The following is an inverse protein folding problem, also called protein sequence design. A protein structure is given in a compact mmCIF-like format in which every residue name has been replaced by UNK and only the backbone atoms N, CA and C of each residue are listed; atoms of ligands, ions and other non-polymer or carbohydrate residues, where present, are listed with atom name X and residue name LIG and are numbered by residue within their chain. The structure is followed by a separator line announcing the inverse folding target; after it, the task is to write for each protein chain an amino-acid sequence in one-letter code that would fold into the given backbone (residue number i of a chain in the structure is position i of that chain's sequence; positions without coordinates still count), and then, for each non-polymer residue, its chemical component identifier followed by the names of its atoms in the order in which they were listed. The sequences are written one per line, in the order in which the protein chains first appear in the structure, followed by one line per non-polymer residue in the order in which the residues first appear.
data_IF_881580864829
#
_entry.id   IF_881580864829
#
_cell.length_a   1.000
_cell.length_b   1.000
_cell.length_c   1.000
_cell.angle_alpha   90.00
_cell.angle_beta   90.00
_cell.angle_gamma   90.00
#
_symmetry.space_group_name_H-M   'P 1'
#
loop_
_entity.id
_entity.type
_entity.pdbx_description
1 polymer ?
#
# COMPACT_ATOMS: atom_id res chain seq x y z
N UNK A 1 -20.88 -34.10 -1.65
CA UNK A 1 -19.83 -33.21 -1.22
C UNK A 1 -20.51 -31.91 -1.01
N UNK A 2 -20.20 -31.31 0.19
CA UNK A 2 -20.91 -30.30 0.86
C UNK A 2 -20.52 -28.77 0.35
N UNK A 3 -21.07 -28.03 -0.34
CA UNK A 3 -20.74 -27.06 -1.45
C UNK A 3 -20.58 -25.40 -0.27
N UNK A 4 -19.70 -24.69 0.17
CA UNK A 4 -20.43 -23.85 1.50
C UNK A 4 -20.10 -22.64 -0.02
N UNK A 5 -21.55 -21.82 0.14
CA UNK A 5 -21.19 -20.88 -0.35
C UNK A 5 -20.93 -19.05 0.42
N UNK A 6 -20.37 -18.91 -0.35
CA UNK A 6 -19.54 -17.60 -0.02
C UNK A 6 -20.51 -16.23 -0.86
N UNK A 7 -21.08 -15.74 0.07
CA UNK A 7 -22.18 -15.15 -0.18
C UNK A 7 -21.56 -13.48 -0.28
N UNK A 8 -22.02 -12.41 -1.07
CA UNK A 8 -21.45 -10.99 -0.68
C UNK A 8 -22.38 -10.49 0.21
N UNK A 9 -22.30 -9.96 1.33
CA UNK A 9 -23.56 -10.30 2.35
C UNK A 9 -22.93 -8.52 2.39
N UNK A 10 -22.50 -7.81 2.82
CA UNK A 10 -21.89 -6.44 2.29
C UNK A 10 -20.70 -5.89 1.49
N UNK A 11 -21.22 -5.55 0.23
CA UNK A 11 -19.82 -4.99 -0.64
C UNK A 11 -19.20 -3.68 -0.10
N UNK A 12 -18.19 -3.71 -0.09
CA UNK A 12 -16.92 -3.01 1.10
C UNK A 12 -16.89 -1.63 0.44
N UNK A 13 -17.42 0.04 1.00
CA UNK A 13 -17.19 1.22 -0.12
C UNK A 13 -15.77 1.65 0.58
N UNK A 14 -14.85 1.87 0.11
CA UNK A 14 -14.13 2.88 0.85
C UNK A 14 -14.45 4.48 0.93
N UNK A 15 -14.85 4.69 1.97
CA UNK A 15 -15.05 6.58 2.35
C UNK A 15 -14.18 7.12 2.92
N UNK A 16 -13.44 6.77 4.54
CA UNK A 16 -12.80 7.57 4.48
C UNK A 16 -11.48 6.31 5.20
N UNK A 17 -10.46 7.08 4.83
CA UNK A 17 -8.89 6.41 5.39
C UNK A 17 -8.17 6.86 6.25
N UNK A 18 -7.70 5.88 7.27
CA UNK A 18 -6.84 6.84 7.85
C UNK A 18 -5.70 5.96 7.91
N UNK A 19 -4.48 7.06 8.23
CA UNK A 19 -2.99 6.36 7.42
C UNK A 19 -2.08 6.78 8.17
N UNK A 20 -1.69 6.14 8.92
CA UNK A 20 -0.31 6.17 10.23
C UNK A 20 1.21 6.03 9.68
N UNK A 21 1.74 6.21 9.60
CA UNK A 21 3.34 5.69 9.07
C UNK A 21 4.05 6.08 10.56
N UNK A 22 4.80 5.00 10.84
CA UNK A 22 5.76 4.70 11.83
C UNK A 22 7.32 4.57 10.93
N UNK A 23 8.01 5.60 11.38
CA UNK A 23 9.69 5.24 11.04
C UNK A 23 10.59 3.86 11.78
N UNK A 24 10.88 2.91 11.21
CA UNK A 24 11.78 1.92 12.26
C UNK A 24 12.38 2.46 12.85
N UNK A 25 12.14 2.21 13.97
CA UNK A 25 12.98 2.66 15.54
C UNK A 25 12.63 3.79 16.04
N UNK A 26 11.82 4.35 15.40
CA UNK A 26 10.58 5.71 16.18
C UNK A 26 9.99 5.76 16.60
N UNK A 27 9.66 6.64 18.33
CA UNK A 27 8.52 6.39 18.66
C UNK A 27 7.45 6.58 18.54
N UNK A 28 7.49 8.02 17.76
CA UNK A 28 6.24 8.66 17.34
C UNK A 28 5.48 7.99 15.89
N UNK A 29 4.93 8.48 15.59
CA UNK A 29 4.16 8.02 14.88
C UNK A 29 2.84 8.97 13.85
N UNK A 30 3.02 9.29 12.45
CA UNK A 30 2.80 10.31 11.59
C UNK A 30 1.51 10.28 10.89
N UNK A 31 0.47 11.38 10.70
CA UNK A 31 -0.73 10.99 10.27
C UNK A 31 -0.92 11.94 9.42
N UNK A 32 -0.68 10.55 8.11
CA UNK A 32 -0.56 11.38 6.72
C UNK A 32 -1.68 10.92 6.04
N UNK A 33 -3.20 10.91 6.79
CA UNK A 33 -4.48 11.01 6.13
C UNK A 33 -4.90 11.82 5.48
N UNK A 34 -4.24 13.18 5.42
CA UNK A 34 -5.34 14.09 4.66
C UNK A 34 -4.94 14.55 3.97
N UNK A 35 -3.47 14.33 3.35
CA UNK A 35 -2.63 14.47 1.86
C UNK A 35 -3.11 13.33 1.09
N UNK A 36 -3.41 12.32 1.75
CA UNK A 36 -3.44 11.16 0.86
C UNK A 36 -5.01 10.62 0.41
N UNK A 37 -5.40 10.49 -0.54
CA UNK A 37 -6.84 10.38 -1.91
C UNK A 37 -7.32 8.99 -1.97
N UNK A 38 -5.88 8.10 -2.28
CA UNK A 38 -5.88 6.44 -2.75
C UNK A 38 -5.15 5.40 -1.66
N UNK A 39 -5.95 4.36 -1.68
CA UNK A 39 -4.53 3.72 -0.77
C UNK A 39 -4.97 2.01 -1.83
N UNK A 40 -3.92 1.90 -2.21
CA UNK A 40 -3.93 0.32 -2.83
C UNK A 40 -3.03 -0.85 -2.70
N UNK A 41 -3.42 -2.52 -2.75
CA UNK A 41 -2.41 -3.35 -2.27
C UNK A 41 -2.49 -3.86 -3.32
N UNK A 42 -1.31 -3.95 -4.58
CA UNK A 42 -1.16 -5.11 -5.41
C UNK A 42 -0.42 -6.15 -5.46
N UNK A 43 -1.06 -7.51 -5.09
CA UNK A 43 0.10 -8.72 -5.36
C UNK A 43 0.68 -8.62 -6.56
N UNK A 44 1.65 -9.33 -6.78
CA UNK A 44 2.82 -9.51 -8.12
C UNK A 44 3.21 -11.03 -7.93
N UNK A 45 2.39 -12.18 -8.43
CA UNK A 45 3.31 -13.48 -8.21
C UNK A 45 4.00 -13.48 -9.12
N UNK A 46 5.66 -14.02 -9.01
CA UNK A 46 6.05 -14.88 -10.43
C UNK A 46 5.72 -16.17 -10.33
N UNK A 47 4.93 -17.05 -11.46
CA UNK A 47 4.94 -18.16 -11.82
C UNK A 47 6.05 -18.53 -13.10
N UNK A 48 6.98 -20.06 -12.74
CA UNK A 48 7.58 -20.54 -13.70
C UNK A 48 7.38 -21.46 -14.22
N UNK A 49 7.58 -22.01 -14.86
CA UNK A 49 7.16 -23.07 -15.96
C UNK A 49 8.54 -24.26 -16.49
N UNK A 50 8.84 -25.00 -16.06
CA UNK A 50 9.76 -25.98 -16.47
C UNK A 50 9.30 -26.89 -17.45
N UNK A 51 9.58 -27.27 -18.51
CA UNK A 51 8.82 -27.98 -19.93
C UNK A 51 10.28 -29.32 -19.85
N UNK A 52 9.69 -30.50 -19.65
CA UNK A 52 11.10 -31.18 -19.66
C UNK A 52 10.94 -31.71 -21.52
N UNK A 53 11.55 -32.65 -21.95
CA UNK A 53 12.15 -32.65 -23.16
C UNK A 53 10.76 -34.25 -23.29
N UNK A 54 9.87 -34.79 -22.81
CA UNK A 54 9.28 -35.74 -22.97
C UNK A 54 7.63 -34.72 -22.67
N UNK A 55 7.91 -33.40 -22.77
CA UNK A 55 6.49 -32.80 -22.26
C UNK A 55 5.43 -32.86 -21.39
N UNK A 56 6.36 -33.30 -20.61
CA UNK A 56 5.43 -32.47 -19.10
C UNK A 56 6.46 -31.14 -18.54
N UNK A 57 4.94 -30.71 -17.92
CA UNK A 57 5.54 -29.48 -17.23
C UNK A 57 5.14 -29.00 -16.19
N UNK A 58 6.24 -28.71 -15.28
CA UNK A 58 5.83 -28.51 -13.76
C UNK A 58 5.64 -27.17 -14.12
N UNK A 59 5.06 -26.86 -12.83
CA UNK A 59 4.66 -25.29 -12.89
C UNK A 59 4.76 -24.87 -11.27
N UNK A 60 5.96 -23.92 -11.30
CA UNK A 60 5.63 -23.71 -9.30
C UNK A 60 5.17 -22.37 -9.47
N UNK A 61 4.59 -22.06 -8.58
CA UNK A 61 3.91 -20.61 -7.64
C UNK A 61 5.09 -20.01 -6.83
N UNK A 62 5.72 -18.68 -7.28
CA UNK A 62 6.52 -18.51 -6.17
C UNK A 62 5.85 -17.11 -5.03
N UNK A 63 6.68 -16.97 -4.13
CA UNK A 63 5.28 -16.20 -2.75
C UNK A 63 5.21 -15.04 -3.25
N UNK A 64 3.97 -14.35 -3.26
CA UNK A 64 3.46 -12.80 -4.16
C UNK A 64 4.10 -12.27 -3.29
N UNK A 65 4.74 -10.97 -3.75
CA UNK A 65 5.45 -10.18 -3.43
C UNK A 65 4.00 -8.62 -3.38
N UNK A 66 4.48 -7.59 -2.69
CA UNK A 66 3.19 -6.90 -2.58
C UNK A 66 3.84 -5.31 -2.96
N UNK A 67 2.91 -4.91 -3.10
CA UNK A 67 3.47 -2.99 -3.48
C UNK A 67 2.03 -2.34 -3.07
N UNK A 68 2.61 -1.54 -2.23
CA UNK A 68 1.45 -0.06 -1.46
C UNK A 68 1.19 1.06 -2.27
N UNK A 69 0.29 1.33 -3.33
CA UNK A 69 0.39 2.52 -4.11
C UNK A 69 -0.53 3.33 -2.83
N UNK A 70 -0.44 4.54 -3.11
CA UNK A 70 -1.03 5.67 -2.42
C UNK A 70 -0.87 6.77 -3.17
N UNK A 71 -2.37 7.51 -3.59
CA UNK A 71 -2.16 8.45 -4.51
C UNK A 71 -2.78 9.84 -3.12
N UNK A 72 -1.81 10.79 -3.67
CA UNK A 72 -1.72 11.83 -2.72
C UNK A 72 -1.98 13.40 -3.77
N UNK A 73 -2.30 14.02 -2.81
CA UNK A 73 -2.34 15.73 -3.44
C UNK A 73 -0.80 15.73 -3.25
N UNK A 74 -0.29 16.74 -4.08
CA UNK A 74 0.90 17.78 -4.00
C UNK A 74 0.85 18.57 -3.14
N UNK A 75 2.19 18.47 -2.22
CA UNK A 75 2.09 19.89 -1.14
C UNK A 75 3.38 19.86 -0.84
N UNK A 76 4.15 21.15 -0.46
CA UNK A 76 5.68 21.70 -0.98
C UNK A 76 5.61 22.55 0.47
N UNK A 77 4.57 22.60 1.60
CA UNK A 77 4.72 22.83 2.78
C UNK A 77 5.68 22.18 3.50
N UNK A 78 6.63 22.64 4.69
CA UNK A 78 8.02 21.79 4.99
C UNK A 78 7.17 20.84 5.97
N UNK A 79 5.84 20.85 6.37
CA UNK A 79 5.51 19.51 6.80
C UNK A 79 4.81 18.53 5.95
N UNK A 80 5.05 18.74 4.50
CA UNK A 80 4.55 17.88 3.62
C UNK A 80 4.99 16.24 3.93
N UNK A 81 4.06 15.69 3.30
CA UNK A 81 4.36 14.46 3.20
C UNK A 81 5.15 14.14 2.05
N UNK A 82 5.63 14.94 1.18
CA UNK A 82 6.71 14.69 -0.20
C UNK A 82 7.52 15.17 0.45
N UNK A 83 8.07 16.31 1.09
CA UNK A 83 9.47 16.54 1.48
C UNK A 83 9.90 15.54 2.30
N UNK A 84 8.82 14.90 3.38
CA UNK A 84 9.53 14.14 4.20
C UNK A 84 9.50 13.07 3.75
N UNK A 85 9.02 12.19 2.71
CA UNK A 85 9.21 11.28 1.54
C UNK A 85 10.62 11.31 1.24
N UNK A 86 10.56 12.36 0.62
CA UNK A 86 12.51 12.89 0.41
C UNK A 86 13.36 12.54 1.34
N UNK A 87 12.98 13.33 2.47
CA UNK A 87 13.94 13.45 3.36
C UNK A 87 14.05 11.41 4.06
N UNK A 88 13.36 10.86 4.09
CA UNK A 88 12.92 9.83 4.75
C UNK A 88 13.56 8.13 3.87
N UNK A 89 13.89 8.91 2.04
CA UNK A 89 14.12 7.89 1.24
C UNK A 89 14.61 6.58 1.32
N UNK A 90 14.51 5.26 1.59
CA UNK A 90 14.93 3.87 1.35
C UNK A 90 14.53 3.31 2.76
N UNK A 91 13.98 4.14 3.99
CA UNK A 91 14.14 4.14 5.55
C UNK A 91 12.60 3.25 5.03
N UNK A 92 13.01 2.00 6.40
CA UNK A 92 11.41 0.94 6.53
C UNK A 92 10.17 1.79 7.46
N UNK A 93 9.08 2.09 6.73
CA UNK A 93 8.11 2.26 7.63
C UNK A 93 6.96 1.70 8.03
N UNK A 94 6.49 1.28 8.96
CA UNK A 94 5.43 0.45 9.52
C UNK A 94 3.78 0.94 8.95
N UNK A 95 3.12 0.93 8.59
CA UNK A 95 2.06 1.42 7.73
C UNK A 95 0.96 0.90 8.58
N UNK A 96 -0.42 1.68 8.96
CA UNK A 96 -1.35 1.36 9.79
C UNK A 96 -2.03 2.14 8.67
N UNK A 97 -3.12 1.16 7.76
CA UNK A 97 -4.39 1.46 7.07
C UNK A 97 -5.46 1.32 7.75
N UNK A 98 -6.43 1.99 7.78
CA UNK A 98 -7.42 1.51 8.34
C UNK A 98 -8.61 2.34 7.49
N UNK A 99 -8.96 1.24 6.71
CA UNK A 99 -9.54 1.64 5.70
C UNK A 99 -11.22 1.70 5.73
N UNK A 100 -11.56 1.45 6.78
CA UNK A 100 -13.25 1.95 7.25
C UNK A 100 -13.01 2.27 8.72
N UNK A 101 -13.76 3.49 9.08
CA UNK A 101 -14.01 3.87 10.39
C UNK A 101 -14.70 2.98 11.65
N UNK A 102 -13.89 2.10 11.80
CA UNK A 102 -14.19 1.53 12.85
C UNK A 102 -14.01 -0.16 12.95
N UNK A 103 -14.05 -0.82 11.66
CA UNK A 103 -12.90 -1.83 11.00
C UNK A 103 -11.66 -2.19 11.01
N UNK A 104 -11.20 -3.28 10.29
CA UNK A 104 -10.39 -3.80 10.81
C UNK A 104 -9.24 -2.95 10.15
N UNK A 105 -8.32 -2.71 10.72
CA UNK A 105 -6.70 -1.75 10.48
C UNK A 105 -5.93 -3.25 9.49
N UNK A 106 -5.41 -2.31 8.37
CA UNK A 106 -3.97 -3.14 7.46
C UNK A 106 -2.71 -2.88 8.29
N UNK A 107 -2.10 -4.01 8.49
CA UNK A 107 -0.58 -3.33 9.03
C UNK A 107 0.64 -4.10 8.16
N UNK A 108 1.19 -3.51 7.85
CA UNK A 108 2.13 -3.53 6.66
C UNK A 108 3.72 -2.73 7.04
N UNK A 109 4.63 -3.53 6.19
CA UNK A 109 5.84 -2.88 6.40
C UNK A 109 6.35 -2.26 4.74
N UNK A 110 7.20 -1.25 4.75
CA UNK A 110 6.97 -1.03 3.66
C UNK A 110 8.80 0.66 3.19
N UNK A 111 9.32 -0.30 2.57
CA UNK A 111 10.48 0.65 1.95
C UNK A 111 10.06 2.21 1.45
N UNK A 112 10.16 3.18 2.25
CA UNK A 112 9.62 4.98 1.36
C UNK A 112 10.68 4.78 0.30
N UNK A 113 9.86 5.99 -0.32
CA UNK A 113 10.41 6.17 -1.87
C UNK A 113 10.03 7.19 -2.62
N UNK A 114 10.49 8.46 -2.83
CA UNK A 114 10.12 9.57 -3.05
C UNK A 114 8.75 9.88 -4.22
N UNK A 115 7.91 10.51 -3.92
CA UNK A 115 6.95 10.43 -4.77
C UNK A 115 7.12 11.77 -5.81
N UNK A 116 6.90 11.60 -7.36
CA UNK A 116 6.41 12.36 -8.25
C UNK A 116 6.79 13.78 -7.61
N UNK A 117 7.26 14.90 -8.09
CA UNK A 117 7.20 16.65 -7.34
C UNK A 117 7.04 17.32 -9.36
N UNK A 118 6.38 17.81 -9.07
CA UNK A 118 5.74 18.91 -10.21
C UNK A 118 4.85 18.50 -11.47
N UNK A 119 4.26 19.00 -12.29
CA UNK A 119 3.45 18.51 -13.22
C UNK A 119 2.83 19.96 -14.11
N UNK A 120 1.75 19.43 -15.00
CA UNK A 120 1.36 20.77 -15.85
C UNK A 120 0.86 22.15 -15.40
N UNK A 121 1.69 23.10 -15.49
CA UNK A 121 0.55 24.95 -14.94
C UNK A 121 -0.68 24.40 -15.58
N UNK A 122 -1.72 24.67 -14.60
CA UNK A 122 -2.97 24.53 -14.62
C UNK A 122 -4.17 24.72 -13.63
N UNK A 123 -5.18 25.14 -12.88
CA UNK A 123 -6.22 25.21 -12.55
C UNK A 123 -6.41 24.04 -11.27
N UNK A 124 -6.14 23.20 -11.20
CA UNK A 124 -6.29 22.19 -10.74
C UNK A 124 -5.05 21.84 -9.37
N UNK A 125 -4.89 21.52 -8.21
CA UNK A 125 -4.27 21.09 -7.50
C UNK A 125 -3.42 19.41 -8.15
N UNK A 126 -2.15 19.32 -8.52
CA UNK A 126 -1.49 18.59 -8.57
C UNK A 126 -1.48 17.67 -7.82
N UNK A 127 -1.61 16.21 -8.56
CA UNK A 127 -1.90 15.01 -7.80
C UNK A 127 -0.32 14.22 -8.05
N UNK A 128 -0.22 13.30 -7.21
CA UNK A 128 0.84 12.44 -7.35
C UNK A 128 0.71 10.86 -6.76
N UNK A 129 1.44 9.81 -7.43
CA UNK A 129 1.15 8.53 -6.81
C UNK A 129 2.65 7.79 -6.07
N UNK A 130 2.50 7.39 -5.69
CA UNK A 130 3.80 6.78 -5.06
C UNK A 130 3.86 5.31 -4.76
N UNK A 131 4.78 4.42 -4.84
CA UNK A 131 4.41 3.02 -5.05
C UNK A 131 5.65 2.86 -3.89
N UNK A 132 5.03 2.15 -2.64
CA UNK A 132 6.12 1.60 -1.88
C UNK A 132 6.40 -0.33 -2.03
N UNK A 133 7.19 -0.64 -2.16
CA UNK A 133 7.42 -2.19 -1.98
C UNK A 133 7.16 -2.54 -0.40
N UNK A 134 6.56 -3.66 -0.65
CA UNK A 134 6.13 -4.44 1.01
C UNK A 134 7.08 -5.23 1.05
N UNK A 135 7.35 -5.13 2.29
CA UNK A 135 7.59 -6.73 3.28
C UNK A 135 6.77 -7.79 3.78
N UNK A 136 6.53 -8.34 2.83
CA UNK A 136 5.63 -9.21 3.11
C UNK A 136 4.42 -9.06 2.20
N UNK A 137 3.10 -9.86 3.26
CA UNK A 137 1.73 -9.74 2.63
C UNK A 137 1.01 -8.59 3.90
N UNK A 138 -0.23 -7.38 3.21
CA UNK A 138 -1.16 -6.86 4.50
C UNK A 138 -1.57 -7.72 5.43
N UNK A 139 -1.40 -7.76 6.59
CA UNK A 139 -2.04 -8.14 7.98
C UNK A 139 -3.28 -7.41 8.47
N UNK A 140 -4.49 -8.47 8.07
CA UNK A 140 -5.49 -7.13 8.87
C UNK A 140 -5.47 -7.64 10.34
N UNK A 141 -5.40 -6.21 11.25
CA UNK A 141 -5.73 -6.22 12.51
C UNK A 141 -6.81 -5.74 13.27
N UNK A 142 -7.62 -5.94 14.45
CA UNK A 142 -8.51 -5.54 15.23
C UNK A 142 -7.69 -3.50 15.66
N UNK A 143 -8.44 -2.85 14.93
CA UNK A 143 -8.54 -1.80 16.07
C UNK A 143 -8.77 -1.95 17.56
N UNK A 144 -7.78 -1.26 18.16
CA UNK A 144 -8.55 -1.42 19.76
C UNK A 144 -9.13 -0.49 19.54
#
# INVERSE_FOLDING_TARGET
MTTVAHEVVNPYTLKTARVLFKLAGSADTDDFSKPISDITFTPTSQSGSWTGCTGNVISEQGIATWVAGFGLAQDLDDDSFMLWLLEHEGEKAQVTATLKSGAKAFVFTVTLTPATIGGAVGPNPLSSTVSFPMDGKPVPTVIP
#
